data_IF_673295593282
#
_entry.id   IF_673295593282
#
_cell.length_a   1.000
_cell.length_b   1.000
_cell.length_c   1.000
_cell.angle_alpha   90.00
_cell.angle_beta   90.00
_cell.angle_gamma   90.00
#
_symmetry.space_group_name_H-M   'P 1'
#
loop_
_entity.id
_entity.type
_entity.pdbx_description
1 polymer ?
#
# COMPACT_ATOMS: atom_id res chain seq x y z
N UNK A 1 -5.78 -1.50 -15.49
CA UNK A 1 -5.97 -1.41 -14.37
C UNK A 1 -4.71 -0.68 -13.93
N UNK A 2 -4.89 0.50 -13.41
CA UNK A 2 -3.70 0.95 -12.68
C UNK A 2 -4.02 0.73 -11.08
N UNK A 3 -3.01 -0.24 -10.85
CA UNK A 3 -3.23 -0.57 -9.28
C UNK A 3 -2.32 0.13 -8.55
N UNK A 4 -3.26 0.50 -7.23
CA UNK A 4 -1.86 1.20 -5.88
C UNK A 4 -0.60 0.27 -5.42
N UNK A 5 0.30 1.36 -5.91
CA UNK A 5 1.34 1.05 -5.22
C UNK A 5 1.40 0.25 -3.71
N UNK A 6 2.32 -0.52 -3.20
CA UNK A 6 2.78 -0.60 -2.02
C UNK A 6 3.06 0.39 -0.99
N UNK A 7 3.63 1.60 -1.62
CA UNK A 7 4.11 2.98 -1.52
C UNK A 7 2.34 3.44 -0.93
N UNK A 8 1.54 3.47 -2.03
CA UNK A 8 0.14 4.31 -1.16
C UNK A 8 -0.69 3.52 -0.29
N UNK A 9 -0.08 2.32 -0.11
CA UNK A 9 -0.75 1.62 0.65
C UNK A 9 -0.61 1.98 2.15
N UNK A 10 0.99 1.80 2.31
CA UNK A 10 1.53 2.37 3.13
C UNK A 10 1.42 4.13 4.02
N UNK A 11 1.51 4.55 2.90
CA UNK A 11 0.32 6.16 3.37
C UNK A 11 -0.50 6.22 3.83
N UNK A 12 -1.53 5.00 3.57
CA UNK A 12 -3.04 4.65 4.14
C UNK A 12 -2.97 4.69 5.44
N UNK A 13 -2.02 3.64 5.79
CA UNK A 13 -1.28 3.24 7.18
C UNK A 13 -1.02 3.96 8.44
N UNK A 14 -0.22 4.62 7.42
CA UNK A 14 0.35 5.83 8.51
C UNK A 14 -0.80 7.07 9.34
N UNK A 15 -1.21 7.47 8.23
CA UNK A 15 -2.52 8.38 8.16
C UNK A 15 -3.68 7.53 9.54
N UNK A 16 -3.88 6.39 9.14
CA UNK A 16 -5.26 5.81 10.05
C UNK A 16 -4.35 5.67 11.74
N UNK A 17 -2.90 5.25 11.28
CA UNK A 17 -2.15 5.50 12.90
C UNK A 17 -2.33 6.17 13.62
N UNK A 18 -1.86 7.68 13.10
CA UNK A 18 -1.61 8.87 13.57
C UNK A 18 -3.49 9.28 14.22
N UNK A 19 -4.99 8.64 13.91
CA UNK A 19 -5.84 8.87 14.31
C UNK A 19 -6.69 9.82 13.64
N UNK A 20 -5.91 10.79 12.78
CA UNK A 20 -6.61 11.89 12.06
C UNK A 20 -7.74 11.49 11.26
N UNK A 21 -8.62 11.95 11.02
CA UNK A 21 -10.04 11.33 10.79
C UNK A 21 -9.77 12.19 9.56
N UNK A 22 -10.09 13.62 9.63
CA UNK A 22 -10.23 14.66 8.18
C UNK A 22 -9.03 14.26 7.31
N UNK A 23 -7.85 13.75 7.72
CA UNK A 23 -6.30 13.21 7.01
C UNK A 23 -6.75 11.62 5.92
N UNK A 24 -7.35 10.76 7.05
CA UNK A 24 -7.75 9.82 6.85
C UNK A 24 -8.87 9.72 5.22
N UNK A 25 -9.72 10.76 5.41
CA UNK A 25 -11.53 10.84 4.56
C UNK A 25 -10.86 11.20 3.60
N UNK A 26 -9.88 12.51 3.48
CA UNK A 26 -9.55 13.40 2.35
C UNK A 26 -8.70 12.22 1.32
N UNK A 27 -7.82 11.71 2.27
CA UNK A 27 -6.52 10.84 1.38
C UNK A 27 -7.49 9.47 0.79
N UNK A 28 -8.42 8.71 1.76
CA UNK A 28 -9.42 7.96 0.62
C UNK A 28 -10.22 8.49 0.05
N UNK A 29 -10.62 9.74 -0.16
CA UNK A 29 -11.09 10.08 -1.32
C UNK A 29 -10.33 10.15 -2.56
N UNK A 30 -9.24 10.94 -2.37
CA UNK A 30 -8.18 11.16 -3.44
C UNK A 30 -7.56 10.02 -3.74
N UNK A 31 -7.50 8.95 -3.32
CA UNK A 31 -6.40 7.50 -3.63
C UNK A 31 -7.89 6.78 -4.56
N UNK A 32 -9.13 6.95 -3.74
CA UNK A 32 -10.67 6.36 -4.66
C UNK A 32 -10.53 6.60 -5.91
N UNK A 33 -10.69 8.17 -5.81
CA UNK A 33 -10.56 9.10 -7.69
C UNK A 33 -9.59 8.19 -8.40
N UNK A 34 -8.05 8.21 -7.85
CA UNK A 34 -7.34 7.98 -8.83
C UNK A 34 -6.93 6.68 -9.13
N UNK A 35 -7.21 5.57 -8.32
CA UNK A 35 -7.53 4.16 -8.54
C UNK A 35 -8.76 3.38 -8.50
N UNK A 36 -9.50 3.88 -9.22
CA UNK A 36 -11.39 3.49 -9.15
C UNK A 36 -11.47 2.15 -9.47
N UNK A 37 -10.26 1.89 -10.24
CA UNK A 37 -10.64 0.02 -10.56
C UNK A 37 -9.91 -0.67 -9.66
N UNK A 38 -9.15 -0.07 -8.69
CA UNK A 38 -8.49 -0.54 -7.79
C UNK A 38 -9.46 -1.46 -6.30
N UNK A 39 -10.38 -2.63 -6.96
CA UNK A 39 -11.38 -2.92 -6.04
C UNK A 39 -11.33 -3.14 -4.59
N UNK A 40 -9.83 -3.53 -4.46
CA UNK A 40 -9.31 -3.84 -3.09
C UNK A 40 -8.89 -2.94 -2.72
N UNK A 41 -8.39 -1.24 -2.52
CA UNK A 41 -8.09 -0.85 -2.07
C UNK A 41 -9.39 0.05 -2.11
N UNK A 42 -10.21 0.18 -2.74
CA UNK A 42 -11.73 0.86 -3.17
C UNK A 42 -12.79 0.04 -1.64
N UNK A 43 -12.63 -1.35 -1.65
CA UNK A 43 -13.11 -1.67 0.08
C UNK A 43 -12.49 -1.26 0.89
N UNK A 44 -11.27 -1.47 0.82
CA UNK A 44 -10.06 -0.56 2.28
C UNK A 44 -10.70 0.56 2.63
N UNK A 45 -11.31 1.58 1.67
CA UNK A 45 -11.12 3.09 1.68
C UNK A 45 -12.77 3.00 1.85
N UNK A 46 -13.71 1.90 1.68
CA UNK A 46 -15.19 2.40 2.74
C UNK A 46 -15.55 1.38 3.80
N UNK A 47 -14.15 0.56 4.32
CA UNK A 47 -14.39 0.25 5.71
C UNK A 47 -13.76 1.20 6.41
N UNK A 48 -12.63 2.09 6.04
CA UNK A 48 -12.02 3.29 6.54
C UNK A 48 -13.61 4.07 6.94
N UNK A 49 -14.24 4.71 6.00
CA UNK A 49 -15.38 5.24 5.98
C UNK A 49 -16.69 5.36 6.94
N UNK A 50 -16.34 3.81 7.19
CA UNK A 50 -17.39 3.36 7.70
C UNK A 50 -16.91 2.82 9.11
N UNK A 51 -15.66 2.88 9.55
CA UNK A 51 -15.04 2.85 10.90
C UNK A 51 -14.94 4.41 11.37
N UNK A 52 -14.42 5.45 10.41
CA UNK A 52 -14.94 6.60 10.88
C UNK A 52 -16.01 7.13 11.48
N UNK A 53 -17.23 6.72 10.93
CA UNK A 53 -18.61 6.81 11.41
C UNK A 53 -18.58 6.70 12.57
N UNK A 54 -18.70 5.11 13.07
CA UNK A 54 -18.68 3.81 14.20
C UNK A 54 -18.15 3.60 15.13
N UNK A 55 -16.82 3.87 15.14
CA UNK A 55 -15.20 4.13 15.73
C UNK A 55 -15.57 2.72 16.47
N UNK A 56 -15.46 1.79 15.85
CA UNK A 56 -15.58 0.31 15.91
C UNK A 56 -14.24 0.12 16.17
N UNK A 57 -13.29 -0.29 17.27
CA UNK A 57 -11.90 -0.64 17.18
C UNK A 57 -11.53 -1.90 16.65
N UNK A 58 -12.42 -2.85 16.75
CA UNK A 58 -12.66 -3.91 16.06
C UNK A 58 -12.92 -3.82 14.47
N UNK A 59 -13.24 -3.18 13.68
CA UNK A 59 -12.93 -2.58 12.59
C UNK A 59 -11.93 -2.29 12.31
N UNK A 60 -11.30 -1.00 12.99
CA UNK A 60 -9.99 -0.65 12.65
C UNK A 60 -9.24 -1.43 12.49
N UNK A 61 -9.43 -2.49 13.64
CA UNK A 61 -8.22 -3.67 13.68
C UNK A 61 -7.95 -4.83 12.25
N UNK A 62 -8.86 -4.66 11.67
CA UNK A 62 -9.16 -5.38 10.78
C UNK A 62 -9.22 -4.61 9.38
N UNK A 63 -9.27 -3.41 9.25
CA UNK A 63 -8.81 -2.80 8.46
C UNK A 63 -7.05 -2.69 8.21
N UNK A 64 -6.87 -2.62 9.60
CA UNK A 64 -5.08 -2.78 9.74
C UNK A 64 -4.23 -3.60 9.08
N UNK A 65 -5.04 -5.14 9.55
CA UNK A 65 -4.51 -6.21 8.80
C UNK A 65 -4.50 -6.11 7.21
N UNK A 66 -5.89 -5.83 6.91
CA UNK A 66 -6.15 -5.36 5.49
C UNK A 66 -5.03 -4.89 4.41
N UNK A 67 -4.49 -4.07 5.25
CA UNK A 67 -3.63 -2.99 4.85
C UNK A 67 -2.58 -3.75 4.98
N UNK A 68 -2.16 -4.36 5.63
CA UNK A 68 -1.00 -4.94 5.87
C UNK A 68 -0.70 -5.95 5.14
N UNK A 69 -1.53 -6.75 4.28
CA UNK A 69 -1.63 -7.88 3.46
C UNK A 69 -2.16 -7.61 2.22
N UNK A 70 -2.38 -6.52 1.86
CA UNK A 70 -2.40 -5.68 0.83
C UNK A 70 -1.00 -4.94 0.41
N UNK A 71 -0.36 -4.36 1.42
CA UNK A 71 1.15 -3.42 0.72
C UNK A 71 2.09 -4.98 0.80
N UNK A 72 1.80 -6.00 1.49
CA UNK A 72 2.64 -6.72 1.10
C UNK A 72 2.47 -7.93 -0.13
N UNK A 73 1.55 -8.00 -0.37
CA UNK A 73 1.06 -8.19 -1.96
C UNK A 73 1.42 -7.38 -3.12
N UNK A 74 1.12 -6.18 -2.99
CA UNK A 74 1.76 -5.45 -3.74
C UNK A 74 3.03 -5.03 -3.68
N UNK A 75 3.94 -5.12 -2.76
CA UNK A 75 5.36 -5.05 -2.70
C UNK A 75 5.97 -6.44 -2.83
N UNK A 76 5.44 -7.73 -2.76
CA UNK A 76 5.75 -8.67 -3.70
C UNK A 76 5.66 -8.53 -5.26
N UNK A 77 4.87 -7.88 -5.77
CA UNK A 77 4.47 -7.69 -7.17
C UNK A 77 5.32 -7.05 -7.90
N UNK A 78 5.91 -5.93 -7.33
CA UNK A 78 6.58 -4.70 -7.77
C UNK A 78 8.00 -4.88 -7.44
N UNK A 79 8.67 -5.71 -6.25
CA UNK A 79 9.91 -5.77 -6.03
C UNK A 79 10.53 -6.73 -7.18
N UNK A 80 10.27 -6.92 -8.04
CA UNK A 80 10.71 -8.28 -9.32
C UNK A 80 10.17 -9.56 -8.49
N UNK A 81 9.58 -10.01 -9.64
CA UNK A 81 9.05 -11.55 -9.59
C UNK A 81 9.87 -12.42 -9.43
N UNK A 82 8.80 -13.34 -8.77
CA UNK A 82 9.30 -14.87 -8.33
C UNK A 82 9.82 -15.64 -9.31
N UNK A 83 10.40 -15.22 -10.51
CA UNK A 83 11.55 -15.50 -11.29
C UNK A 83 13.03 -14.61 -11.52
N UNK A 84 12.96 -13.86 -10.98
CA UNK A 84 14.11 -13.35 -11.31
C UNK A 84 14.97 -13.62 -10.25
N UNK A 85 16.06 -14.54 -10.60
CA UNK A 85 17.05 -14.68 -9.87
C UNK A 85 17.77 -13.92 -9.26
N UNK A 86 18.84 -13.98 -8.33
CA UNK A 86 19.54 -12.30 -7.76
C UNK A 86 20.72 -12.45 -8.84
N UNK A 87 20.82 -13.49 -9.87
CA UNK A 87 22.04 -13.31 -10.94
C UNK A 87 21.68 -12.62 -11.97
N UNK A 88 20.42 -12.11 -12.32
CA UNK A 88 19.73 -11.21 -13.24
C UNK A 88 19.75 -9.60 -12.99
N UNK A 89 20.15 -9.16 -12.05
CA UNK A 89 19.91 -7.92 -11.10
C UNK A 89 21.41 -7.22 -12.18
N UNK A 90 21.20 -6.08 -13.04
CA UNK A 90 22.04 -5.24 -13.96
C UNK A 90 23.76 -5.39 -13.48
N UNK A 91 24.33 -6.01 -14.52
CA UNK A 91 25.65 -6.24 -14.23
C UNK A 91 26.19 -4.87 -14.60
N UNK A 92 26.25 -3.82 -13.64
CA UNK A 92 26.83 -2.93 -14.21
C UNK A 92 27.29 -2.05 -12.67
N UNK A 93 26.85 -2.35 -11.73
CA UNK A 93 27.56 -2.13 -10.25
C UNK A 93 28.07 -2.79 -9.76
N UNK A 94 28.67 -4.02 -10.23
CA UNK A 94 29.94 -4.58 -9.79
C UNK A 94 31.07 -4.14 -10.63
N UNK A 95 30.94 -3.74 -11.71
CA UNK A 95 32.37 -3.13 -12.40
C UNK A 95 33.40 -2.00 -11.45
N UNK A 96 32.24 -1.20 -10.58
CA UNK A 96 32.97 -0.09 -10.29
C UNK A 96 33.74 -0.56 -9.06
N UNK A 97 34.06 -2.00 -8.48
CA UNK A 97 34.67 -2.24 -7.30
C UNK A 97 36.27 -2.36 -7.79
N UNK A 98 36.55 -2.70 -9.20
CA UNK A 98 37.98 -3.46 -10.00
C UNK A 98 38.55 -2.10 -10.35
N UNK A 99 38.88 -0.97 -9.99
CA UNK A 99 39.33 -0.03 -10.16
C UNK A 99 40.18 0.44 -8.50
N UNK A 100 41.02 -0.65 -8.17
CA UNK A 100 41.87 0.34 -7.22
C UNK A 100 42.89 -0.60 -7.22
#
# INVERSE_FOLDING_TARGET
MVLASHYVIKSISIVLEKKDIAESQELCEKFSKRYFDDMELQNICNDIRSYLKTRDSEELEKIKSLLKKLKSVRKRETSGGTRLWFKDRRPGVMQLIKIT
#
